data_IF_541676778658
#
_entry.id   IF_541676778658
#
_cell.length_a   1.000
_cell.length_b   1.000
_cell.length_c   1.000
_cell.angle_alpha   90.00
_cell.angle_beta   90.00
_cell.angle_gamma   90.00
#
_symmetry.space_group_name_H-M   'P 1'
#
loop_
_entity.id
_entity.type
_entity.pdbx_description
1 polymer ?
#
# COMPACT_ATOMS: atom_id res chain seq x y z
N UNK A 1 18.98 3.07 12.44
CA UNK A 1 18.20 2.90 13.15
C UNK A 1 18.06 4.85 13.63
N UNK A 2 19.36 5.37 13.88
CA UNK A 2 19.26 6.54 14.89
C UNK A 2 18.26 7.51 14.34
N UNK A 3 19.18 7.56 12.75
CA UNK A 3 18.16 8.94 11.44
C UNK A 3 16.43 8.38 11.51
N UNK A 4 16.26 7.16 11.59
CA UNK A 4 14.89 6.75 11.69
C UNK A 4 14.25 7.64 13.16
N UNK A 5 14.77 7.20 13.98
CA UNK A 5 14.28 7.73 15.46
C UNK A 5 14.10 9.61 15.07
N UNK A 6 15.07 10.14 14.58
CA UNK A 6 15.54 11.51 14.08
C UNK A 6 14.05 11.65 13.14
N UNK A 7 13.20 11.10 11.88
CA UNK A 7 12.22 11.15 11.40
C UNK A 7 10.91 10.99 12.19
N UNK A 8 10.99 10.54 13.20
CA UNK A 8 9.75 9.43 13.96
C UNK A 8 9.50 11.40 14.71
N UNK A 9 10.36 11.94 15.37
CA UNK A 9 10.36 12.56 16.44
C UNK A 9 10.12 14.28 15.42
N UNK A 10 10.43 14.17 14.29
CA UNK A 10 10.55 15.65 13.77
C UNK A 10 8.69 15.41 12.60
N UNK A 11 8.69 14.01 12.38
CA UNK A 11 6.95 13.59 12.47
C UNK A 11 5.94 14.02 13.48
N UNK A 12 6.51 13.64 14.41
CA UNK A 12 5.29 14.02 16.09
C UNK A 12 5.15 15.79 16.33
N UNK A 13 6.64 16.36 15.94
CA UNK A 13 6.43 17.53 16.19
C UNK A 13 6.25 18.53 15.22
N UNK A 14 5.62 18.24 14.06
CA UNK A 14 4.86 18.72 13.05
C UNK A 14 3.63 18.32 12.58
N UNK A 15 3.54 16.80 13.47
CA UNK A 15 1.77 16.65 13.32
C UNK A 15 0.87 18.16 13.83
N UNK A 16 -0.11 17.94 13.00
CA UNK A 16 -1.08 19.25 13.39
C UNK A 16 -2.45 18.74 13.45
N UNK A 17 -3.13 19.40 14.62
CA UNK A 17 -4.32 18.72 14.61
C UNK A 17 -5.22 19.48 13.52
N UNK A 18 -5.79 18.37 13.00
CA UNK A 18 -7.19 18.20 12.29
C UNK A 18 -7.92 17.09 11.97
N UNK A 19 -8.95 17.41 10.84
CA UNK A 19 -9.37 15.90 10.19
C UNK A 19 -8.62 14.87 9.68
N UNK A 20 -8.67 13.56 10.19
CA UNK A 20 -8.10 12.32 9.81
C UNK A 20 -8.55 11.73 8.81
N UNK A 21 -9.86 12.34 8.47
CA UNK A 21 -10.19 11.65 6.54
C UNK A 21 -10.72 12.76 6.06
N UNK A 22 -10.98 12.49 4.66
CA UNK A 22 -11.93 13.19 4.16
C UNK A 22 -13.32 13.63 4.55
N UNK A 23 -14.18 14.54 4.47
CA UNK A 23 -15.49 14.97 4.79
C UNK A 23 -15.98 14.32 3.36
N UNK A 24 -15.91 13.88 2.39
CA UNK A 24 -16.44 13.67 1.36
C UNK A 24 -17.04 11.68 1.72
N UNK A 25 -18.62 11.50 1.53
CA UNK A 25 -19.12 10.90 1.94
C UNK A 25 -18.87 9.21 1.26
N UNK A 26 -18.88 10.02 0.04
CA UNK A 26 -18.79 8.91 -1.31
C UNK A 26 -17.32 8.39 -1.99
N UNK A 27 -16.35 8.88 -0.68
CA UNK A 27 -15.11 7.88 -0.84
C UNK A 27 -14.48 7.70 0.51
N UNK A 28 -14.95 8.37 1.94
CA UNK A 28 -14.96 8.01 2.92
C UNK A 28 -15.87 7.23 3.55
N UNK A 29 -16.22 6.79 4.84
CA UNK A 29 -17.37 5.71 5.19
C UNK A 29 -17.62 6.97 6.57
N UNK A 30 -19.07 7.29 6.44
CA UNK A 30 -19.49 7.73 7.46
C UNK A 30 -19.50 7.21 8.89
N UNK A 31 -19.83 7.74 9.81
CA UNK A 31 -19.49 7.45 11.14
C UNK A 31 -20.49 7.23 11.59
N UNK A 32 -20.53 6.06 12.43
CA UNK A 32 -21.88 5.55 12.83
C UNK A 32 -23.12 6.01 13.60
N UNK A 33 -22.49 6.86 13.67
CA UNK A 33 -23.48 7.87 14.34
C UNK A 33 -24.72 8.91 13.43
N UNK A 34 -23.49 9.25 12.05
CA UNK A 34 -24.60 9.35 11.20
C UNK A 34 -25.60 8.88 10.38
N UNK A 35 -24.79 7.60 10.32
CA UNK A 35 -25.56 6.63 9.21
C UNK A 35 -26.58 6.15 10.47
N UNK A 36 -26.71 6.31 11.57
CA UNK A 36 -27.96 6.12 12.26
C UNK A 36 -29.23 7.32 11.82
N UNK A 37 -28.69 8.82 12.21
CA UNK A 37 -29.24 9.77 12.27
C UNK A 37 -29.82 10.00 10.62
N UNK A 38 -28.69 9.99 9.34
CA UNK A 38 -28.98 10.47 8.17
C UNK A 38 -29.70 9.27 7.17
N UNK A 39 -30.45 9.32 6.18
CA UNK A 39 -30.48 8.56 5.08
C UNK A 39 -29.81 8.30 3.94
N UNK A 40 -28.66 10.25 4.34
CA UNK A 40 -27.63 9.92 2.52
C UNK A 40 -26.68 9.10 3.38
N UNK A 41 -26.34 9.73 4.91
CA UNK A 41 -25.22 8.84 4.86
C UNK A 41 -25.40 7.28 5.25
N UNK A 42 -26.46 6.53 5.27
CA UNK A 42 -26.85 5.17 5.01
C UNK A 42 -26.56 4.69 4.02
N UNK A 43 -27.43 5.69 2.86
CA UNK A 43 -27.12 5.21 1.42
C UNK A 43 -25.59 5.19 0.77
N UNK A 44 -24.64 6.15 1.45
CA UNK A 44 -23.42 6.38 0.84
C UNK A 44 -22.55 4.88 1.62
N UNK A 45 -23.00 4.76 2.55
CA UNK A 45 -22.29 4.20 2.96
C UNK A 45 -22.66 2.57 2.62
N UNK A 46 -23.75 2.10 2.20
CA UNK A 46 -24.46 0.91 1.91
C UNK A 46 -23.75 1.28 0.10
N UNK A 47 -23.51 1.84 -0.34
CA UNK A 47 -22.67 2.09 -1.83
C UNK A 47 -21.50 1.90 -1.45
N UNK A 48 -21.02 2.43 -0.69
CA UNK A 48 -19.40 2.09 -0.51
C UNK A 48 -18.60 0.81 -0.57
N UNK A 49 -19.92 -0.02 0.05
CA UNK A 49 -19.33 -1.06 0.66
C UNK A 49 -19.86 -1.93 -0.16
N UNK A 50 -20.68 -2.02 -1.44
CA UNK A 50 -21.45 -2.94 -2.45
C UNK A 50 -20.70 -2.60 -3.58
N UNK A 51 -20.85 -1.25 -4.15
CA UNK A 51 -20.29 -0.85 -5.20
C UNK A 51 -18.68 -0.12 -5.36
N UNK A 52 -18.39 0.47 -4.46
CA UNK A 52 -17.09 1.09 -3.82
C UNK A 52 -17.75 2.80 -4.78
N UNK A 53 -16.32 3.18 -4.77
CA UNK A 53 -16.16 4.64 -5.55
C UNK A 53 -15.48 4.33 -7.02
N UNK A 54 -16.38 5.21 -8.26
CA UNK A 54 -15.68 5.30 -9.33
C UNK A 54 -14.42 6.20 -9.32
N UNK A 55 -13.47 5.64 -10.32
CA UNK A 55 -12.59 6.73 -10.50
C UNK A 55 -12.54 6.75 -11.86
N UNK A 56 -12.35 8.32 -12.43
CA UNK A 56 -11.80 8.55 -13.60
C UNK A 56 -11.53 7.80 -14.77
N UNK A 57 -11.94 7.65 -15.87
CA UNK A 57 -10.38 7.19 -16.70
C UNK A 57 -9.51 7.59 -16.97
N UNK A 58 -8.16 7.08 -16.32
CA UNK A 58 -6.57 7.86 -16.31
C UNK A 58 -5.77 6.36 -16.59
N UNK A 59 -4.28 6.74 -16.91
CA UNK A 59 -3.46 5.98 -16.16
C UNK A 59 -2.46 6.29 -15.50
N UNK A 60 -1.77 6.13 -14.34
CA UNK A 60 -0.99 6.24 -13.75
C UNK A 60 0.16 5.59 -12.89
N UNK A 61 1.34 6.06 -13.24
CA UNK A 61 2.23 5.69 -12.43
C UNK A 61 2.92 6.21 -11.09
N UNK A 62 3.16 5.86 -9.93
CA UNK A 62 3.68 6.27 -8.40
C UNK A 62 4.54 5.25 -8.02
N UNK A 63 5.33 5.99 -7.64
CA UNK A 63 6.76 5.26 -6.95
C UNK A 63 7.06 6.02 -5.85
N UNK A 64 7.28 5.16 -4.60
CA UNK A 64 7.67 5.78 -3.05
C UNK A 64 8.76 5.01 -3.08
N UNK A 65 9.64 5.54 -2.27
CA UNK A 65 10.80 4.21 -1.26
C UNK A 65 10.44 3.86 -0.49
N UNK A 66 10.45 2.48 -0.74
CA UNK A 66 9.72 1.62 0.94
C UNK A 66 11.32 1.31 1.06
N UNK A 67 11.16 0.61 2.39
CA UNK A 67 12.08 -0.07 3.55
C UNK A 67 13.15 -0.68 2.37
N UNK A 68 12.82 -1.52 1.23
CA UNK A 68 12.87 -2.66 0.64
C UNK A 68 14.02 -2.08 -0.95
N UNK A 69 13.21 -0.54 -1.15
CA UNK A 69 13.96 -0.15 -2.33
C UNK A 69 12.67 0.24 -3.10
N UNK A 70 12.73 0.72 -4.43
CA UNK A 70 11.45 1.63 -4.83
C UNK A 70 10.12 0.56 -5.05
N UNK A 71 9.26 0.95 -4.14
CA UNK A 71 7.81 0.23 -4.98
C UNK A 71 6.86 1.05 -5.36
N UNK A 72 6.81 0.70 -6.62
CA UNK A 72 5.84 1.23 -8.00
C UNK A 72 4.45 0.93 -8.09
N UNK A 73 3.30 1.19 -8.25
CA UNK A 73 2.03 1.24 -8.94
C UNK A 73 1.53 1.84 -9.81
N UNK A 74 1.69 0.69 -11.09
CA UNK A 74 0.74 1.06 -12.47
C UNK A 74 -0.57 0.46 -11.96
N UNK A 75 -1.15 1.78 -12.25
CA UNK A 75 -2.99 1.86 -11.88
C UNK A 75 -3.67 1.98 -13.57
N UNK A 76 -4.12 1.78 -14.07
CA UNK A 76 -5.79 2.00 -15.33
C UNK A 76 -6.85 2.03 -14.69
N UNK A 77 -7.34 2.88 -15.04
CA UNK A 77 -8.76 3.20 -14.33
C UNK A 77 -9.75 2.93 -15.96
N UNK A 78 -10.85 2.53 -16.07
CA UNK A 78 -11.92 2.12 -16.99
C UNK A 78 -13.00 3.06 -16.47
N UNK A 79 -13.15 3.71 -15.29
CA UNK A 79 -14.14 4.48 -14.88
C UNK A 79 -15.39 3.14 -13.97
N UNK A 80 -15.04 2.08 -13.80
CA UNK A 80 -15.25 1.60 -13.12
C UNK A 80 -15.01 1.90 -11.63
N UNK A 81 -15.66 1.37 -10.31
CA UNK A 81 -15.28 0.69 -9.17
C UNK A 81 -14.20 0.26 -8.85
N UNK A 82 -13.39 -0.95 -9.83
CA UNK A 82 -12.12 -1.42 -10.04
C UNK A 82 -11.16 -1.00 -10.97
N UNK A 83 -10.25 -1.74 -10.92
CA UNK A 83 -8.85 -0.88 -11.57
C UNK A 83 -8.79 -2.00 -12.92
N UNK A 84 -9.03 -1.13 -14.09
CA UNK A 84 -8.65 -2.43 -15.28
C UNK A 84 -7.46 -3.02 -14.87
N UNK A 85 -6.43 -2.35 -15.05
CA UNK A 85 -5.31 -3.24 -14.91
C UNK A 85 -3.81 -2.27 -13.71
N UNK A 86 -4.07 -3.20 -12.88
CA UNK A 86 -3.22 -3.06 -11.61
C UNK A 86 -1.42 -3.99 -11.81
N UNK A 87 -0.56 -2.95 -12.09
CA UNK A 87 0.89 -3.82 -11.74
C UNK A 87 1.76 -2.91 -10.82
N UNK A 88 2.00 -3.99 -9.88
CA UNK A 88 3.01 -3.23 -8.85
C UNK A 88 4.51 -4.30 -9.47
N UNK A 89 5.10 -2.95 -8.80
CA UNK A 89 6.76 -3.16 -8.72
C UNK A 89 6.99 -3.09 -7.61
N UNK A 90 7.86 -4.63 -6.99
CA UNK A 90 8.08 -4.95 -5.84
C UNK A 90 9.55 -5.13 -5.55
N UNK A 91 10.30 -4.46 -5.14
CA UNK A 91 11.79 -4.15 -4.68
C UNK A 91 12.26 -5.75 -4.43
N UNK A 92 11.47 -6.85 -4.06
CA UNK A 92 11.90 -8.17 -3.45
C UNK A 92 12.00 -8.84 -4.59
N UNK A 93 11.14 -9.09 -5.81
CA UNK A 93 10.72 -9.84 -6.58
C UNK A 93 12.42 -9.66 -7.50
N UNK A 94 12.82 -8.44 -7.34
CA UNK A 94 14.16 -8.52 -8.27
C UNK A 94 15.81 -8.86 -7.33
N UNK A 95 15.44 -8.81 -5.91
CA UNK A 95 16.22 -9.42 -5.39
C UNK A 95 16.30 -10.65 -5.06
N UNK A 96 15.13 -11.60 -5.07
CA UNK A 96 14.61 -12.99 -5.44
C UNK A 96 15.88 -13.39 -6.70
N UNK A 97 15.44 -13.18 -7.23
CA UNK A 97 16.84 -13.74 -8.41
C UNK A 97 18.32 -13.82 -8.02
N UNK A 98 18.64 -12.74 -6.81
CA UNK A 98 20.11 -13.06 -6.73
C UNK A 98 20.85 -13.82 -6.28
N UNK A 99 19.59 -14.77 -5.44
CA UNK A 99 19.53 -15.90 -4.31
C UNK A 99 19.76 -16.62 -5.33
N UNK A 100 20.37 -17.49 -6.01
CA UNK A 100 20.21 -18.31 -6.59
C UNK A 100 22.10 -17.99 -6.85
N UNK A 101 22.87 -17.14 -7.10
CA UNK A 101 23.96 -16.60 -7.51
C UNK A 101 24.97 -16.89 -5.73
N UNK A 102 23.71 -16.01 -4.75
CA UNK A 102 24.24 -15.80 -3.38
C UNK A 102 24.70 -17.21 -2.63
N UNK A 103 23.61 -18.26 -2.91
CA UNK A 103 23.04 -19.66 -2.57
C UNK A 103 24.49 -20.92 -2.92
N UNK A 104 24.90 -20.17 -3.86
CA UNK A 104 25.71 -21.03 -4.43
C UNK A 104 27.03 -21.46 -4.55
N UNK A 105 27.62 -23.26 -3.53
CA UNK A 105 28.66 -23.03 -2.69
C UNK A 105 28.60 -23.16 -1.15
N UNK A 106 27.60 -22.76 -0.89
CA UNK A 106 26.93 -22.57 0.40
C UNK A 106 26.33 -23.91 0.92
N UNK A 107 26.07 -23.94 2.51
CA UNK A 107 25.02 -24.90 2.70
C UNK A 107 23.85 -24.97 2.66
N UNK A 108 23.04 -26.02 2.86
CA UNK A 108 21.21 -25.67 2.52
C UNK A 108 20.57 -24.56 4.05
N UNK A 109 21.41 -24.84 4.98
CA UNK A 109 21.36 -24.49 6.37
C UNK A 109 20.85 -22.66 6.24
N UNK A 110 22.36 -22.66 5.30
CA UNK A 110 22.66 -20.96 5.10
C UNK A 110 21.42 -19.71 4.11
N UNK A 111 20.24 -20.88 3.46
CA UNK A 111 19.34 -20.68 2.29
C UNK A 111 18.40 -19.46 3.64
N UNK A 112 18.22 -19.63 4.63
CA UNK A 112 17.30 -18.69 5.71
C UNK A 112 17.75 -17.71 6.23
N UNK A 113 19.40 -17.55 6.12
CA UNK A 113 20.18 -16.42 6.71
C UNK A 113 20.28 -15.46 5.48
N UNK A 114 20.56 -16.29 3.86
CA UNK A 114 20.59 -15.45 2.76
C UNK A 114 19.30 -14.79 2.33
N UNK A 115 18.13 -15.44 2.57
CA UNK A 115 16.80 -14.75 2.65
C UNK A 115 16.60 -13.51 3.46
N UNK A 116 16.92 -13.54 4.81
CA UNK A 116 16.95 -12.59 5.64
C UNK A 116 17.80 -11.34 5.30
N UNK A 117 18.45 -12.09 5.08
CA UNK A 117 19.78 -10.55 4.29
C UNK A 117 19.74 -9.85 3.22
N UNK A 118 18.34 -10.29 2.34
CA UNK A 118 17.75 -10.01 1.45
C UNK A 118 16.71 -9.43 1.58
N UNK A 119 16.22 -9.56 2.77
CA UNK A 119 14.94 -9.25 3.54
C UNK A 119 13.74 -9.33 2.38
N UNK A 120 13.40 -10.71 1.89
CA UNK A 120 12.46 -11.59 1.15
C UNK A 120 11.26 -11.65 1.99
N UNK A 121 10.46 -11.05 1.80
CA UNK A 121 8.47 -11.29 2.12
C UNK A 121 8.00 -11.77 0.93
N UNK A 122 7.52 -13.51 0.83
CA UNK A 122 7.21 -13.74 -0.37
C UNK A 122 5.76 -13.33 -0.77
N UNK A 123 5.09 -12.58 0.65
CA UNK A 123 3.68 -11.82 0.19
C UNK A 123 3.86 -10.34 -0.62
N UNK A 124 5.27 -10.19 -0.76
CA UNK A 124 5.50 -8.79 -1.58
C UNK A 124 5.90 -9.99 -2.71
N UNK A 125 6.67 -10.45 -3.34
CA UNK A 125 6.80 -11.10 -4.56
C UNK A 125 5.69 -11.91 -4.98
N UNK A 126 4.88 -12.57 -4.33
CA UNK A 126 3.81 -13.00 -4.67
C UNK A 126 2.10 -12.50 -5.05
N UNK A 127 2.58 -11.28 -4.03
CA UNK A 127 1.34 -10.09 -4.62
C UNK A 127 -0.35 -10.75 -4.21
#
# INVERSE_FOLDING_TARGET
MKESVSIIKQCLAKMEKGPIKTFDGKISPPSKKEIKQSMEALIHHFKLFTEGFRVPKDEIYTAVEAPKGEFGVYLISDGSSKPYKCKIRAPGFSHLQSMNYLIKGHMLADVPAVLGSLDIVFGEVDR
#
